data_IF_639713711436
#
_entry.id   IF_639713711436
#
_cell.length_a   1.000
_cell.length_b   1.000
_cell.length_c   1.000
_cell.angle_alpha   90.00
_cell.angle_beta   90.00
_cell.angle_gamma   90.00
#
_symmetry.space_group_name_H-M   'P 1'
#
loop_
_entity.id
_entity.type
_entity.pdbx_description
1 polymer ?
#
# COMPACT_ATOMS: atom_id res chain seq x y z
N UNK A 1 -25.72 -12.12 19.18
CA UNK A 1 -25.68 -11.79 18.19
C UNK A 1 -24.61 -12.26 17.68
N UNK A 2 -24.39 -12.72 17.11
CA UNK A 2 -23.14 -13.46 15.78
C UNK A 2 -22.32 -12.39 15.46
N UNK A 3 -21.44 -11.89 15.71
CA UNK A 3 -20.67 -10.89 15.27
C UNK A 3 -20.07 -11.40 13.58
N UNK A 4 -20.10 -10.26 12.53
CA UNK A 4 -20.26 -10.54 11.39
C UNK A 4 -18.45 -11.13 11.02
N UNK A 5 -18.17 -12.25 10.20
CA UNK A 5 -17.08 -12.37 10.01
C UNK A 5 -16.07 -10.84 9.53
N UNK A 6 -16.53 -10.10 8.93
CA UNK A 6 -15.89 -8.76 8.71
C UNK A 6 -15.69 -7.81 9.96
N UNK A 7 -16.41 -7.82 11.31
CA UNK A 7 -16.14 -7.15 12.05
C UNK A 7 -14.98 -7.66 13.05
N UNK A 8 -14.90 -8.66 13.28
CA UNK A 8 -13.99 -9.68 13.42
C UNK A 8 -12.32 -9.07 12.98
N UNK A 9 -12.51 -9.65 11.51
CA UNK A 9 -10.85 -8.96 10.49
C UNK A 9 -10.95 -7.48 11.01
N UNK A 10 -11.79 -6.48 11.06
CA UNK A 10 -11.52 -5.32 11.19
C UNK A 10 -11.16 -4.82 12.60
N UNK A 11 -11.88 -5.26 13.66
CA UNK A 11 -10.83 -5.62 15.53
C UNK A 11 -9.36 -6.03 14.84
N UNK A 12 -9.52 -6.84 14.25
CA UNK A 12 -7.99 -7.52 14.40
C UNK A 12 -6.63 -6.60 13.36
N UNK A 13 -7.59 -5.65 12.72
CA UNK A 13 -6.57 -5.18 11.67
C UNK A 13 -6.31 -4.02 12.37
N UNK A 14 -7.55 -3.24 13.20
CA UNK A 14 -7.19 -2.26 14.22
C UNK A 14 -6.09 -2.62 15.55
N UNK A 15 -6.40 -3.71 15.99
CA UNK A 15 -5.24 -3.93 17.07
C UNK A 15 -3.78 -4.14 16.37
N UNK A 16 -3.74 -4.74 15.64
CA UNK A 16 -2.59 -4.79 14.76
C UNK A 16 -1.78 -3.86 14.12
N UNK A 17 -2.55 -2.48 14.18
CA UNK A 17 -2.29 -0.93 14.10
C UNK A 17 -1.74 -0.57 15.19
N UNK A 18 -2.61 -0.79 16.39
CA UNK A 18 -2.60 -0.14 17.62
C UNK A 18 -1.27 -0.22 18.35
N UNK A 19 -0.90 -1.78 17.95
CA UNK A 19 0.73 -2.18 18.81
C UNK A 19 1.79 -1.39 18.08
N UNK A 20 1.42 -0.36 16.88
CA UNK A 20 2.52 -0.03 16.23
C UNK A 20 3.44 -0.40 15.12
N UNK A 21 3.12 -1.97 14.98
CA UNK A 21 4.02 -2.77 14.12
C UNK A 21 4.16 -2.54 12.73
N UNK A 22 3.33 -1.40 12.06
CA UNK A 22 3.26 -0.82 10.91
C UNK A 22 3.45 0.20 10.88
N UNK A 23 4.47 1.11 11.76
CA UNK A 23 4.90 1.82 11.80
C UNK A 23 6.08 2.34 11.13
N UNK A 24 7.47 1.18 11.18
CA UNK A 24 8.54 1.69 11.38
C UNK A 24 8.88 1.70 10.03
N UNK A 25 9.60 2.38 8.97
CA UNK A 25 9.94 2.65 7.54
C UNK A 25 10.29 0.81 6.95
N UNK A 26 11.11 0.40 7.94
CA UNK A 26 11.80 -1.06 7.59
C UNK A 26 10.63 -2.18 7.38
N UNK A 27 9.63 -1.80 8.46
CA UNK A 27 8.72 -3.16 8.07
C UNK A 27 8.01 -2.53 6.71
N UNK A 28 7.82 -1.24 6.72
CA UNK A 28 6.80 -1.26 5.28
C UNK A 28 7.81 -1.36 4.20
N UNK A 29 9.29 -1.59 4.23
CA UNK A 29 10.03 -1.30 2.76
C UNK A 29 9.92 -3.04 3.01
N UNK A 30 9.93 -3.74 3.81
CA UNK A 30 9.64 -5.29 4.17
C UNK A 30 8.53 -5.66 3.34
N UNK A 31 7.42 -5.00 3.77
CA UNK A 31 6.22 -5.35 2.76
C UNK A 31 6.18 -5.43 1.38
N UNK A 32 6.62 -3.92 0.93
CA UNK A 32 6.96 -3.81 -0.31
C UNK A 32 7.39 -5.05 -1.18
N UNK A 33 8.36 -5.06 -0.55
CA UNK A 33 10.22 -6.00 -1.09
C UNK A 33 8.86 -7.85 -1.61
N UNK A 34 8.39 -7.98 -0.54
CA UNK A 34 7.35 -9.31 -0.55
C UNK A 34 6.81 -9.45 -1.24
N UNK A 35 5.15 -8.32 -1.79
CA UNK A 35 4.79 -7.65 -2.73
C UNK A 35 5.57 -7.74 -4.04
N UNK A 36 6.51 -7.29 -4.46
CA UNK A 36 7.19 -7.42 -5.74
C UNK A 36 7.56 -8.81 -6.04
N UNK A 37 8.10 -9.73 -4.64
CA UNK A 37 8.78 -10.71 -5.14
C UNK A 37 7.10 -11.67 -5.34
N UNK A 38 6.24 -11.94 -4.41
CA UNK A 38 4.89 -12.39 -4.88
C UNK A 38 4.56 -12.14 -6.43
N UNK A 39 5.02 -10.98 -6.80
CA UNK A 39 4.48 -10.68 -8.35
C UNK A 39 4.98 -11.31 -9.04
N UNK A 40 7.15 -11.60 -9.49
CA UNK A 40 7.68 -11.90 -9.66
C UNK A 40 7.57 -13.96 -10.02
N UNK A 41 7.03 -14.37 -8.67
CA UNK A 41 7.08 -15.78 -8.32
C UNK A 41 5.94 -16.69 -8.56
N UNK A 42 5.06 -15.31 -8.92
CA UNK A 42 3.72 -16.16 -9.38
C UNK A 42 3.37 -15.10 -10.61
N UNK A 43 3.92 -14.65 -11.25
CA UNK A 43 3.88 -14.16 -12.83
C UNK A 43 3.11 -15.34 -13.68
N UNK A 44 3.18 -16.38 -13.66
CA UNK A 44 2.10 -17.49 -15.00
C UNK A 44 0.67 -17.43 -13.66
N UNK A 45 0.40 -17.68 -12.34
CA UNK A 45 -0.49 -18.20 -11.72
C UNK A 45 -1.51 -16.46 -12.04
N UNK A 46 -1.17 -15.69 -11.69
CA UNK A 46 -1.79 -14.11 -11.65
C UNK A 46 -2.11 -14.13 -13.62
N UNK A 47 -1.20 -14.75 -14.36
CA UNK A 47 -2.01 -14.34 -15.73
C UNK A 47 -2.79 -15.34 -16.59
N UNK A 48 -2.27 -16.73 -15.45
CA UNK A 48 -3.85 -17.51 -15.98
C UNK A 48 -5.01 -16.93 -15.27
N UNK A 49 -5.23 -16.51 -14.21
CA UNK A 49 -6.46 -15.95 -13.55
C UNK A 49 -6.67 -14.58 -14.25
N UNK A 50 -5.95 -13.77 -14.83
CA UNK A 50 -6.55 -13.11 -15.84
C UNK A 50 -7.13 -13.50 -16.65
N UNK A 51 -6.54 -14.60 -17.24
CA UNK A 51 -7.35 -15.19 -18.81
C UNK A 51 -8.38 -16.13 -18.56
N UNK A 52 -8.50 -16.74 -17.36
CA UNK A 52 -10.18 -17.32 -17.09
C UNK A 52 -10.77 -16.02 -16.27
N UNK A 53 -10.98 -15.48 -15.99
CA UNK A 53 -11.94 -14.35 -15.60
C UNK A 53 -11.92 -13.41 -16.39
N UNK A 54 -10.77 -12.42 -17.70
CA UNK A 54 -11.25 -11.99 -18.32
C UNK A 54 -11.07 -11.78 -19.46
N UNK A 55 -10.41 -13.48 -19.94
CA UNK A 55 -9.85 -13.46 -21.24
C UNK A 55 -8.68 -12.21 -21.61
N UNK A 56 -8.10 -12.12 -20.97
CA UNK A 56 -6.86 -11.58 -20.70
C UNK A 56 -5.61 -12.62 -21.62
N UNK A 57 -4.64 -11.54 -22.71
CA UNK A 57 -3.63 -12.72 -23.16
C UNK A 57 -2.35 -12.87 -22.26
N UNK A 58 -1.86 -13.21 -22.05
CA UNK A 58 -0.26 -13.11 -21.10
C UNK A 58 0.20 -12.12 -21.27
N UNK A 59 0.70 -11.59 -22.69
CA UNK A 59 1.46 -10.05 -22.57
C UNK A 59 0.20 -8.94 -22.05
N UNK A 60 -0.62 -8.82 -22.54
CA UNK A 60 -1.27 -7.59 -21.86
C UNK A 60 -1.82 -7.87 -20.04
N UNK A 61 -1.95 -9.22 -19.52
CA UNK A 61 -1.62 -9.24 -18.29
C UNK A 61 -0.36 -8.56 -17.56
N UNK A 62 0.55 -8.89 -18.39
CA UNK A 62 1.98 -8.75 -17.73
C UNK A 62 2.25 -6.79 -18.01
N UNK A 63 1.86 -6.39 -19.13
CA UNK A 63 2.35 -4.85 -19.15
C UNK A 63 1.56 -4.36 -18.28
N UNK A 64 0.07 -4.78 -18.34
CA UNK A 64 -1.26 -3.71 -18.03
C UNK A 64 -1.50 -3.86 -16.39
N UNK A 65 -1.03 -5.09 -15.57
CA UNK A 65 -1.44 -5.13 -14.21
C UNK A 65 -0.11 -5.42 -13.88
N UNK A 66 0.55 -7.24 -13.76
CA UNK A 66 1.87 -6.96 -13.04
C UNK A 66 2.81 -5.84 -13.07
N UNK A 67 3.15 -5.92 -14.30
CA UNK A 67 4.76 -5.02 -14.28
C UNK A 67 3.99 -3.72 -14.00
N UNK A 68 3.16 -3.44 -14.50
CA UNK A 68 2.43 -2.12 -13.56
C UNK A 68 2.61 -1.72 -12.21
N UNK A 69 2.06 -2.57 -11.48
CA UNK A 69 2.30 -2.80 -9.93
C UNK A 69 3.23 -3.11 -9.26
N UNK A 70 4.19 -3.54 -10.25
CA UNK A 70 6.11 -3.94 -10.10
C UNK A 70 6.39 -2.40 -9.85
N UNK A 71 6.03 -1.61 -11.22
CA UNK A 71 6.49 -0.25 -11.29
C UNK A 71 6.34 0.72 -10.05
N UNK A 72 5.33 0.38 -9.66
CA UNK A 72 4.34 1.63 -8.42
C UNK A 72 4.95 1.09 -7.11
N UNK A 73 5.06 -0.45 -6.73
CA UNK A 73 5.82 -0.83 -5.92
C UNK A 73 7.53 -0.40 -5.86
N UNK A 74 8.00 -0.10 -6.82
CA UNK A 74 9.57 0.45 -7.23
C UNK A 74 9.67 1.69 -6.63
N UNK A 75 8.68 2.52 -7.81
CA UNK A 75 8.22 4.03 -7.26
C UNK A 75 8.33 4.32 -5.49
N UNK A 76 7.29 3.52 -5.10
CA UNK A 76 7.05 3.26 -3.39
C UNK A 76 8.28 3.17 -2.88
N UNK A 77 9.42 2.61 -3.23
CA UNK A 77 10.10 2.11 -1.96
C UNK A 77 11.47 2.95 -2.00
N UNK A 78 11.63 3.79 -3.49
CA UNK A 78 12.23 4.85 -3.46
C UNK A 78 11.66 5.81 -2.94
N UNK A 79 10.67 6.43 -2.69
CA UNK A 79 10.33 7.35 -2.50
C UNK A 79 9.49 7.21 -1.02
N UNK A 80 9.60 6.33 -0.38
CA UNK A 80 8.68 6.01 1.29
C UNK A 80 9.30 7.20 2.12
N UNK A 81 10.42 6.76 2.44
CA UNK A 81 11.55 7.76 3.50
C UNK A 81 10.90 8.89 3.13
N UNK A 82 11.35 9.95 2.31
CA UNK A 82 10.59 11.13 1.74
C UNK A 82 9.15 11.24 2.21
N UNK A 83 8.43 10.24 1.71
CA UNK A 83 6.93 10.61 2.22
C UNK A 83 6.31 10.79 3.87
N UNK A 84 7.78 9.88 4.22
CA UNK A 84 7.17 9.67 5.70
C UNK A 84 7.79 10.65 6.52
N UNK A 85 8.41 11.33 5.98
CA UNK A 85 9.46 12.55 6.56
C UNK A 85 8.75 14.10 7.22
N UNK A 86 8.63 14.36 7.94
CA UNK A 86 8.06 15.52 8.89
C UNK A 86 8.55 16.52 7.69
N UNK A 87 7.96 17.83 6.92
CA UNK A 87 8.47 18.94 6.38
C UNK A 87 8.29 19.90 6.91
N UNK A 88 9.53 21.07 7.25
CA UNK A 88 9.22 21.98 7.90
C UNK A 88 8.56 23.25 7.15
N UNK A 89 7.48 23.80 7.31
CA UNK A 89 6.68 24.63 6.82
C UNK A 89 7.23 26.29 7.50
N UNK A 90 6.62 27.75 7.12
CA UNK A 90 6.94 28.73 7.45
C UNK A 90 5.77 29.32 9.01
N UNK A 91 6.99 29.63 9.90
CA UNK A 91 6.02 29.72 10.85
C UNK A 91 5.39 31.32 10.96
N UNK A 92 4.12 31.39 11.53
CA UNK A 92 3.69 32.50 11.62
C UNK A 92 4.13 33.46 12.45
N UNK A 93 4.63 34.70 12.35
CA UNK A 93 5.27 35.66 13.02
C UNK A 93 4.46 35.95 14.55
N UNK A 94 3.46 36.22 14.93
CA UNK A 94 2.77 35.63 16.20
C UNK A 94 3.64 34.62 16.56
N UNK A 95 3.92 33.44 15.81
CA UNK A 95 4.71 31.98 17.04
C UNK A 95 5.79 32.35 16.85
N UNK A 96 6.62 33.14 16.48
CA UNK A 96 8.08 32.81 16.91
C UNK A 96 8.37 32.79 18.14
N UNK A 97 9.62 32.65 18.57
CA UNK A 97 10.44 31.94 18.20
C UNK A 97 10.30 30.50 17.74
N UNK A 98 8.52 29.86 17.48
CA UNK A 98 8.47 28.42 17.43
C UNK A 98 8.82 27.76 15.79
N UNK A 99 8.77 26.78 15.79
CA UNK A 99 9.04 25.97 14.38
C UNK A 99 7.71 25.19 14.02
N UNK A 100 6.94 25.49 12.75
CA UNK A 100 5.80 24.35 12.03
C UNK A 100 6.72 23.42 11.67
N UNK A 101 5.80 22.49 11.58
CA UNK A 101 5.72 21.15 10.26
C UNK A 101 4.68 20.47 10.11
N UNK A 102 4.93 20.21 9.07
CA UNK A 102 3.53 18.95 8.30
C UNK A 102 4.13 18.00 8.68
N UNK A 103 3.83 17.10 9.69
CA UNK A 103 4.15 15.41 9.69
C UNK A 103 2.63 14.17 8.95
N UNK A 104 3.05 14.03 8.30
CA UNK A 104 2.24 12.82 7.39
C UNK A 104 1.79 11.61 8.68
N UNK A 105 0.92 11.35 8.61
CA UNK A 105 0.93 10.40 9.77
C UNK A 105 -0.02 8.84 9.22
N UNK A 106 -0.24 7.89 9.92
CA UNK A 106 -1.05 6.44 9.04
C UNK A 106 -2.44 6.45 9.09
N UNK A 107 -3.24 6.73 8.42
CA UNK A 107 -4.69 6.44 8.52
C UNK A 107 -5.13 5.58 9.31
N UNK A 108 -4.40 4.40 9.69
CA UNK A 108 -4.81 3.16 10.40
C UNK A 108 -5.64 2.47 8.87
N UNK A 109 -6.30 2.06 9.49
CA UNK A 109 -7.02 0.63 8.63
C UNK A 109 -7.94 1.03 7.63
N UNK A 110 -7.87 0.65 6.35
CA UNK A 110 -8.02 1.24 4.91
C UNK A 110 -9.09 0.33 4.09
N UNK A 111 -10.14 0.85 3.62
CA UNK A 111 -10.76 -0.73 2.53
C UNK A 111 -10.21 0.19 0.92
N UNK A 112 -9.90 -0.98 0.29
CA UNK A 112 -9.27 -0.78 -1.18
C UNK A 112 -10.65 -1.74 -2.10
N UNK A 113 -10.71 -0.66 -3.11
CA UNK A 113 -11.98 -1.26 -4.09
C UNK A 113 -11.43 -1.17 -5.49
N UNK A 114 -11.05 -2.44 -5.76
CA UNK A 114 -10.18 -2.11 -6.91
C UNK A 114 -11.24 -2.32 -8.29
N UNK A 115 -10.66 -1.96 -9.52
CA UNK A 115 -11.99 -1.81 -10.41
C UNK A 115 -11.95 -3.37 -11.06
N UNK A 116 -13.03 -3.87 -11.26
CA UNK A 116 -12.82 -5.43 -11.82
C UNK A 116 -12.11 -5.76 -12.95
N UNK A 117 -12.11 -4.66 -13.97
CA UNK A 117 -11.35 -5.42 -15.20
C UNK A 117 -10.01 -4.96 -15.27
N UNK A 118 -9.50 -4.26 -14.14
CA UNK A 118 -8.11 -4.43 -13.85
C UNK A 118 -7.74 -4.61 -12.25
N UNK A 119 -8.23 -6.14 -11.61
CA UNK A 119 -8.20 -6.19 -10.38
C UNK A 119 -6.98 -6.16 -9.51
N UNK A 120 -5.63 -6.69 -10.29
CA UNK A 120 -4.34 -6.25 -9.55
C UNK A 120 -3.71 -5.09 -9.64
N UNK A 121 -4.53 -4.11 -10.12
CA UNK A 121 -3.69 -2.57 -9.97
C UNK A 121 -4.35 -1.67 -9.40
#
# INVERSE_FOLDING_TARGET
MSSSPLQGTLTRLRQTFDTGKTLPIEWRLTQLAELDRMLREHEPDFAEALRLDLGKCRFESSMTEINFVQSEVKYARKHLATWMRAQRVRTPMMAQPGRSYIRPEPKGVVLIIAPWNYPLS
#
